data_IF_153082067147
#
_entry.id   IF_153082067147
#
_cell.length_a   1.000
_cell.length_b   1.000
_cell.length_c   1.000
_cell.angle_alpha   90.00
_cell.angle_beta   90.00
_cell.angle_gamma   90.00
#
_symmetry.space_group_name_H-M   'P 1'
#
loop_
_entity.id
_entity.type
_entity.pdbx_description
1 polymer ?
#
# COMPACT_ATOMS: atom_id res chain seq x y z
N UNK A 1 8.55 25.38 19.42
CA UNK A 1 8.59 23.85 18.93
C UNK A 1 8.00 23.52 17.06
N UNK A 2 8.49 23.40 16.21
CA UNK A 2 7.81 23.67 15.05
C UNK A 2 6.66 22.19 15.02
N UNK A 3 5.67 22.15 14.86
CA UNK A 3 4.81 20.69 14.80
C UNK A 3 5.26 20.00 14.02
N UNK A 4 5.43 18.71 13.69
CA UNK A 4 5.76 17.91 13.29
C UNK A 4 4.73 18.09 11.85
N UNK A 5 5.01 18.53 10.95
CA UNK A 5 4.14 18.49 9.33
C UNK A 5 3.25 17.00 9.36
N UNK A 6 1.83 16.97 9.17
CA UNK A 6 1.38 16.20 9.33
C UNK A 6 1.72 14.73 8.21
N UNK A 7 1.62 13.75 8.22
CA UNK A 7 2.39 13.15 6.97
C UNK A 7 1.46 13.18 5.58
N UNK A 8 0.76 13.83 5.46
CA UNK A 8 0.15 14.16 4.23
C UNK A 8 0.34 15.12 3.62
N UNK A 9 1.14 16.21 4.66
CA UNK A 9 1.54 17.57 4.04
C UNK A 9 2.92 16.73 3.33
N UNK A 10 3.86 15.90 4.03
CA UNK A 10 5.12 15.79 3.48
C UNK A 10 4.93 14.94 2.27
N UNK A 11 4.23 13.92 2.51
CA UNK A 11 3.88 13.25 0.94
C UNK A 11 3.58 14.53 -0.18
N UNK A 12 3.09 15.59 -0.05
CA UNK A 12 2.48 16.77 -0.91
C UNK A 12 3.72 16.92 -1.06
N UNK A 13 5.15 17.81 0.21
CA UNK A 13 6.05 18.10 -0.23
C UNK A 13 6.88 17.45 -0.69
N UNK A 14 7.10 15.91 -0.70
CA UNK A 14 7.90 15.18 -1.15
C UNK A 14 7.45 15.09 -3.00
N UNK A 15 5.89 14.99 -3.21
CA UNK A 15 5.74 14.76 -4.66
C UNK A 15 6.15 16.30 -5.11
N UNK A 16 5.81 17.61 -4.26
CA UNK A 16 6.16 18.84 -4.87
C UNK A 16 8.10 18.91 -5.40
N UNK A 17 8.71 18.32 -4.25
CA UNK A 17 10.37 18.46 -4.91
C UNK A 17 10.58 17.47 -5.65
N UNK A 18 9.88 16.50 -5.98
CA UNK A 18 10.32 15.81 -7.27
C UNK A 18 9.93 15.86 -7.81
N UNK A 19 8.23 16.45 -8.50
CA UNK A 19 7.90 17.48 -9.63
C UNK A 19 9.11 18.37 -10.20
N UNK A 20 9.73 19.26 -8.65
CA UNK A 20 10.76 20.50 -9.47
C UNK A 20 11.90 19.93 -9.42
N UNK A 21 12.38 18.76 -9.49
CA UNK A 21 13.95 18.46 -9.41
C UNK A 21 14.17 18.57 -11.23
N UNK A 22 13.05 17.94 -12.11
CA UNK A 22 13.91 18.35 -13.61
C UNK A 22 13.92 19.81 -13.97
N UNK A 23 13.10 20.84 -13.49
CA UNK A 23 13.57 22.15 -13.76
C UNK A 23 14.45 22.80 -13.18
N UNK A 24 15.51 22.29 -12.37
CA UNK A 24 16.53 23.27 -11.58
C UNK A 24 17.56 22.60 -12.97
N UNK A 25 18.27 24.04 -12.86
CA UNK A 25 19.26 24.39 -13.95
C UNK A 25 20.29 24.36 -13.13
N UNK A 26 20.51 24.68 -11.74
CA UNK A 26 21.77 25.10 -10.94
C UNK A 26 21.81 23.57 -10.49
N UNK A 27 23.07 22.86 -10.51
CA UNK A 27 23.52 22.12 -9.78
C UNK A 27 23.50 21.72 -8.23
N UNK A 28 23.30 23.35 -7.48
CA UNK A 28 23.61 23.29 -5.96
C UNK A 28 22.24 23.09 -5.86
N UNK A 29 21.47 23.69 -6.64
CA UNK A 29 19.54 23.50 -6.33
C UNK A 29 19.60 22.23 -6.20
N UNK A 30 19.97 21.81 -7.03
CA UNK A 30 19.05 19.87 -7.39
C UNK A 30 20.20 19.10 -6.81
N UNK A 31 21.25 19.37 -5.60
CA UNK A 31 21.49 18.34 -4.74
C UNK A 31 20.87 19.16 -3.77
N UNK A 32 20.05 19.98 -3.33
CA UNK A 32 19.56 20.59 -2.07
C UNK A 32 18.32 19.52 -2.32
N UNK A 33 17.65 19.71 -3.68
CA UNK A 33 16.07 19.22 -3.15
C UNK A 33 16.32 17.94 -3.42
N UNK A 34 17.16 17.13 -3.99
CA UNK A 34 17.43 15.38 -4.32
C UNK A 34 17.86 15.55 -2.85
N UNK A 35 18.82 15.84 -1.75
CA UNK A 35 18.83 15.26 -0.36
C UNK A 35 17.64 15.95 0.04
N UNK A 36 17.36 16.80 -0.13
CA UNK A 36 15.67 16.90 0.91
C UNK A 36 15.08 15.84 0.90
N UNK A 37 14.47 15.40 -0.25
CA UNK A 37 13.36 14.21 -1.07
C UNK A 37 14.31 13.06 0.06
N UNK A 38 15.77 12.73 -0.05
CA UNK A 38 16.08 11.48 0.57
C UNK A 38 15.71 11.80 2.13
N UNK A 39 15.95 12.74 2.63
CA UNK A 39 15.52 12.89 4.03
C UNK A 39 14.00 12.62 4.10
N UNK A 40 13.38 13.04 3.75
CA UNK A 40 11.68 12.66 3.44
C UNK A 40 11.02 11.30 3.32
N UNK A 41 12.24 10.76 2.24
CA UNK A 41 11.59 9.01 2.05
C UNK A 41 12.30 8.48 3.22
N UNK A 42 13.51 8.87 3.52
CA UNK A 42 14.44 7.74 4.04
C UNK A 42 14.50 8.11 6.06
N UNK A 43 13.54 8.27 6.64
CA UNK A 43 13.15 8.88 8.17
C UNK A 43 13.60 8.24 9.25
N UNK A 44 13.08 6.85 8.66
CA UNK A 44 14.06 5.86 9.98
C UNK A 44 15.21 6.02 10.46
N UNK A 45 15.45 5.75 11.79
CA UNK A 45 16.69 5.37 12.29
C UNK A 45 17.76 4.63 11.47
N UNK A 46 17.08 3.54 11.08
CA UNK A 46 17.49 2.45 10.17
C UNK A 46 18.48 2.71 8.94
N UNK A 47 17.85 4.04 8.45
CA UNK A 47 18.04 3.62 7.21
C UNK A 47 19.17 4.85 7.15
N UNK A 48 19.63 5.34 8.44
CA UNK A 48 20.47 6.75 8.29
C UNK A 48 21.99 6.11 7.07
N UNK A 49 22.19 4.26 7.16
CA UNK A 49 23.11 4.12 6.27
C UNK A 49 22.96 3.56 5.14
N UNK A 50 22.00 3.76 4.37
CA UNK A 50 21.35 3.75 3.44
C UNK A 50 21.15 5.62 2.44
N UNK A 51 20.86 6.09 3.69
CA UNK A 51 20.71 7.46 3.44
C UNK A 51 22.14 8.11 3.02
N UNK A 52 23.33 7.69 3.84
CA UNK A 52 24.48 8.27 3.69
C UNK A 52 24.96 7.53 2.36
N UNK A 53 25.14 6.56 1.90
CA UNK A 53 25.23 5.89 0.80
C UNK A 53 24.88 6.66 -0.68
N UNK A 54 23.35 7.04 -0.49
CA UNK A 54 23.05 7.32 -1.62
C UNK A 54 23.35 8.98 -1.75
N UNK A 55 23.65 9.38 -0.39
CA UNK A 55 23.79 10.95 -0.84
C UNK A 55 25.11 10.86 -1.42
N UNK A 56 26.52 10.37 -1.16
CA UNK A 56 27.78 10.25 -1.73
C UNK A 56 27.17 9.84 -3.24
N UNK A 57 26.34 8.86 -3.55
CA UNK A 57 25.92 8.57 -5.04
C UNK A 57 25.23 9.74 -5.71
N UNK A 58 24.65 10.72 -4.85
CA UNK A 58 24.22 12.23 -5.82
C UNK A 58 25.19 13.29 -5.20
N UNK A 59 26.00 13.01 -5.40
CA UNK A 59 27.77 13.70 -4.87
C UNK A 59 28.30 13.91 -6.19
N UNK A 60 28.33 12.04 -6.24
CA UNK A 60 29.21 11.59 -7.21
C UNK A 60 28.54 11.80 -9.33
N UNK A 61 27.21 12.03 -9.18
CA UNK A 61 26.70 12.64 -10.30
C UNK A 61 26.88 13.89 -10.36
N UNK A 62 26.82 14.21 -9.30
CA UNK A 62 26.75 16.17 -9.93
C UNK A 62 28.17 16.50 -10.32
N UNK A 63 29.03 15.84 -9.73
CA UNK A 63 30.85 16.63 -9.17
C UNK A 63 30.87 16.71 -10.73
N UNK A 64 30.75 16.43 -11.90
CA UNK A 64 31.15 16.62 -13.17
C UNK A 64 30.18 17.74 -13.92
N UNK A 65 29.59 18.16 -12.90
CA UNK A 65 28.51 19.32 -13.33
C UNK A 65 29.37 21.00 -13.53
N UNK A 66 30.27 21.05 -13.30
CA UNK A 66 30.79 22.88 -13.10
C UNK A 66 30.75 23.41 -14.42
N UNK A 67 29.63 24.02 -14.77
CA UNK A 67 29.44 25.18 -15.45
C UNK A 67 28.85 24.02 -16.83
N UNK A 68 28.04 22.84 -16.86
CA UNK A 68 27.86 22.25 -17.16
C UNK A 68 26.15 22.73 -18.46
N UNK A 69 26.43 21.94 -20.01
CA UNK A 69 25.50 22.65 -20.77
C UNK A 69 23.83 22.35 -20.04
N UNK A 70 22.96 22.55 -20.68
CA UNK A 70 21.61 22.34 -19.84
C UNK A 70 20.99 20.76 -20.22
N UNK A 71 21.34 20.09 -21.73
CA UNK A 71 21.87 18.53 -21.81
C UNK A 71 22.24 17.88 -20.67
N UNK A 72 23.01 18.09 -20.29
CA UNK A 72 23.72 17.55 -19.18
C UNK A 72 23.36 17.72 -17.72
N UNK A 73 22.17 19.04 -17.53
CA UNK A 73 21.82 19.07 -16.39
C UNK A 73 20.42 18.14 -16.34
N UNK A 74 19.84 18.22 -17.42
CA UNK A 74 18.74 17.46 -17.54
C UNK A 74 18.97 15.73 -17.17
N UNK A 75 20.37 15.46 -17.56
CA UNK A 75 20.56 14.24 -17.84
C UNK A 75 21.19 13.84 -16.24
N UNK A 76 21.46 14.63 -15.27
CA UNK A 76 21.61 14.59 -14.35
C UNK A 76 20.59 14.40 -13.54
N UNK A 77 19.28 15.25 -13.71
CA UNK A 77 18.54 15.22 -12.95
C UNK A 77 17.29 14.28 -13.16
N UNK A 78 17.53 13.63 -14.17
CA UNK A 78 17.08 12.18 -14.55
C UNK A 78 17.54 11.05 -13.78
N UNK A 79 19.19 11.08 -13.18
CA UNK A 79 19.90 9.99 -12.83
C UNK A 79 19.30 10.61 -11.51
N UNK A 80 19.50 11.04 -10.80
CA UNK A 80 18.70 11.97 -9.49
C UNK A 80 17.78 11.57 -8.89
N UNK A 81 16.61 11.27 -10.08
CA UNK A 81 15.54 10.71 -9.61
C UNK A 81 15.69 9.20 -9.93
N UNK A 82 16.09 7.97 -10.77
CA UNK A 82 16.89 6.94 -10.48
C UNK A 82 17.10 6.54 -9.25
N UNK A 83 17.76 7.67 -8.56
CA UNK A 83 18.45 7.14 -7.08
C UNK A 83 17.00 7.33 -5.95
N UNK A 84 15.90 8.18 -6.55
CA UNK A 84 15.12 8.38 -5.84
C UNK A 84 13.81 7.45 -5.55
N UNK A 85 13.90 6.78 -7.18
CA UNK A 85 13.43 5.44 -7.03
C UNK A 85 14.11 4.02 -6.49
N UNK A 86 15.39 3.89 -6.63
CA UNK A 86 16.17 2.78 -5.77
C UNK A 86 15.63 3.27 -4.49
N UNK A 87 15.75 4.06 -3.91
CA UNK A 87 15.78 4.81 -2.26
C UNK A 87 14.10 3.96 -1.76
N UNK A 88 13.36 4.36 -2.80
CA UNK A 88 11.70 4.04 -2.63
C UNK A 88 11.59 2.06 -2.83
N UNK A 89 12.19 1.80 -3.56
CA UNK A 89 11.92 0.17 -3.78
C UNK A 89 12.49 -0.56 -2.45
N UNK A 90 13.96 0.03 -2.21
CA UNK A 90 14.71 -0.82 -1.16
C UNK A 90 13.84 -0.38 -0.06
N UNK A 91 13.44 0.46 0.34
CA UNK A 91 12.77 1.07 1.46
C UNK A 91 11.32 -0.26 1.73
N UNK A 92 10.46 -0.32 0.50
CA UNK A 92 9.17 -1.35 0.81
C UNK A 92 9.60 -2.49 0.83
N UNK A 93 11.06 -3.09 0.14
CA UNK A 93 11.60 -4.05 0.22
C UNK A 93 12.14 -4.64 1.49
N UNK A 94 12.56 -3.55 2.97
CA UNK A 94 13.31 -3.69 4.07
C UNK A 94 11.69 -3.93 4.81
N UNK A 95 10.90 -3.21 4.38
CA UNK A 95 9.68 -3.14 5.03
C UNK A 95 8.66 -4.35 4.86
N UNK A 96 8.85 -4.90 3.89
CA UNK A 96 8.30 -6.69 3.75
C UNK A 96 9.20 -7.35 4.29
N UNK A 97 10.67 -7.15 4.09
CA UNK A 97 11.51 -8.00 4.88
C UNK A 97 11.16 -8.43 6.46
N UNK A 98 10.68 -6.88 7.21
CA UNK A 98 10.54 -6.56 8.88
C UNK A 98 9.15 -7.19 8.89
N UNK A 99 8.28 -7.06 8.02
CA UNK A 99 7.14 -7.76 8.58
C UNK A 99 7.11 -8.98 8.56
N UNK A 100 7.86 -9.69 7.18
CA UNK A 100 8.14 -11.24 7.91
C UNK A 100 8.99 -11.82 8.81
N UNK A 101 10.22 -11.11 9.29
CA UNK A 101 11.32 -11.28 10.03
C UNK A 101 10.22 -11.46 11.63
N UNK A 102 9.28 -10.29 12.00
CA UNK A 102 8.13 -9.74 12.47
C UNK A 102 7.14 -10.75 13.14
N UNK A 103 7.14 -11.55 12.32
CA UNK A 103 6.21 -12.96 12.39
C UNK A 103 6.77 -13.88 13.09
N UNK A 104 7.25 -13.68 14.26
CA UNK A 104 7.51 -15.10 14.91
C UNK A 104 6.16 -15.73 15.29
N UNK A 105 5.87 -16.97 14.99
CA UNK A 105 4.87 -17.90 15.04
C UNK A 105 4.47 -17.99 16.62
N UNK A 106 3.32 -17.26 16.91
CA UNK A 106 3.20 -18.00 18.12
C UNK A 106 2.96 -19.13 18.33
N UNK A 107 3.41 -20.11 19.86
CA UNK A 107 3.56 -21.65 19.49
C UNK A 107 1.92 -22.12 19.51
N UNK A 108 1.21 -21.50 19.54
CA UNK A 108 -0.20 -22.14 19.78
C UNK A 108 -0.86 -22.48 18.37
N UNK A 109 -0.39 -21.81 17.14
CA UNK A 109 -0.51 -22.27 15.65
C UNK A 109 0.09 -23.38 15.07
N UNK A 110 0.76 -24.34 15.45
CA UNK A 110 1.63 -25.61 15.18
C UNK A 110 0.99 -26.49 15.22
N UNK A 111 0.06 -26.46 15.81
CA UNK A 111 -0.99 -28.11 16.11
C UNK A 111 -2.12 -28.12 14.62
N UNK A 112 -2.02 -27.08 13.75
CA UNK A 112 -3.17 -27.27 13.15
C UNK A 112 -2.39 -27.54 11.44
N UNK A 113 -0.92 -27.13 11.12
CA UNK A 113 -0.64 -27.76 9.90
C UNK A 113 0.01 -29.58 9.97
N UNK A 114 -0.46 -30.35 10.50
CA UNK A 114 -0.13 -31.57 10.24
C UNK A 114 -1.34 -32.13 9.68
N UNK A 115 -2.17 -31.63 9.08
CA UNK A 115 -3.49 -32.64 7.97
C UNK A 115 -3.21 -32.57 6.38
N UNK A 116 -2.37 -31.50 5.69
CA UNK A 116 -2.27 -31.36 4.30
C UNK A 116 -1.10 -32.07 3.84
N UNK A 117 -0.24 -33.05 4.43
CA UNK A 117 0.87 -33.45 3.73
C UNK A 117 0.58 -34.72 2.68
N UNK A 118 -0.34 -34.60 2.22
CA UNK A 118 -0.93 -35.93 1.37
C UNK A 118 -1.58 -35.11 -0.35
N UNK A 119 -0.09 -34.87 -1.08
CA UNK A 119 -0.35 -34.44 -2.23
C UNK A 119 1.31 -33.97 -2.65
N UNK A 120 2.21 -34.39 -2.15
CA UNK A 120 2.88 -34.14 -3.39
C UNK A 120 3.80 -35.82 -4.31
N UNK A 121 3.79 -35.38 -5.58
CA UNK A 121 3.77 -36.49 -6.62
C UNK A 121 4.00 -35.77 -7.87
N UNK A 122 4.74 -35.59 -8.59
CA UNK A 122 5.07 -35.13 -9.93
C UNK A 122 5.51 -33.83 -10.51
N UNK A 123 6.52 -33.54 -11.17
CA UNK A 123 7.34 -34.60 -11.80
C UNK A 123 8.51 -33.41 -12.18
N UNK A 124 9.65 -33.35 -12.18
CA UNK A 124 11.13 -32.60 -12.78
C UNK A 124 10.63 -33.07 -14.40
N UNK A 125 11.75 -32.03 -15.14
CA UNK A 125 11.57 -32.44 -16.40
C UNK A 125 10.52 -31.80 -17.55
N UNK A 126 10.75 -30.16 -17.62
CA UNK A 126 11.97 -30.45 -19.60
C UNK A 126 12.45 -29.38 -19.03
N UNK A 127 13.73 -28.78 -19.85
CA UNK A 127 14.28 -28.18 -20.03
C UNK A 127 14.46 -27.66 -21.43
N UNK A 128 14.93 -26.35 -21.68
CA UNK A 128 14.95 -26.17 -22.91
C UNK A 128 14.00 -25.27 -24.24
N UNK A 129 13.62 -24.21 -23.74
CA UNK A 129 12.76 -24.24 -25.29
C UNK A 129 11.88 -22.84 -24.95
N UNK A 130 11.05 -21.99 -23.69
CA UNK A 130 10.90 -21.11 -23.38
C UNK A 130 11.25 -19.53 -22.90
N UNK A 131 12.23 -19.03 -23.74
CA UNK A 131 13.09 -18.21 -23.36
C UNK A 131 12.65 -16.42 -24.13
N UNK A 132 11.78 -16.95 -25.38
CA UNK A 132 11.31 -15.81 -26.43
C UNK A 132 10.28 -15.61 -26.03
N UNK A 133 8.82 -16.56 -25.54
CA UNK A 133 7.75 -15.84 -25.12
C UNK A 133 7.38 -15.55 -24.01
N UNK A 134 8.38 -15.60 -22.91
CA UNK A 134 8.00 -14.99 -21.07
C UNK A 134 8.78 -13.06 -21.47
N UNK A 135 9.46 -12.81 -22.21
CA UNK A 135 9.80 -11.56 -22.50
C UNK A 135 8.85 -10.57 -23.31
N UNK A 136 7.83 -11.31 -24.45
CA UNK A 136 6.77 -10.50 -24.72
C UNK A 136 5.71 -10.71 -23.62
N UNK A 137 5.03 -11.65 -22.75
CA UNK A 137 4.64 -11.37 -22.19
C UNK A 137 4.55 -10.67 -20.78
N UNK A 138 5.53 -10.37 -20.17
CA UNK A 138 6.66 -9.60 -19.13
C UNK A 138 6.12 -8.34 -19.61
N UNK A 139 6.56 -7.55 -21.03
CA UNK A 139 6.36 -6.37 -21.18
C UNK A 139 4.66 -5.71 -21.92
N UNK A 140 3.76 -6.93 -21.76
CA UNK A 140 2.49 -6.39 -22.09
C UNK A 140 2.05 -6.16 -20.32
N UNK A 141 2.70 -6.81 -19.16
CA UNK A 141 2.36 -6.69 -17.87
C UNK A 141 2.93 -5.61 -17.25
N UNK A 142 4.08 -5.09 -18.17
CA UNK A 142 4.76 -3.56 -17.54
C UNK A 142 4.17 -2.64 -18.26
N UNK A 143 2.84 -2.14 -18.92
CA UNK A 143 2.10 -1.05 -19.35
C UNK A 143 0.63 -1.17 -18.72
N UNK A 144 0.56 -2.23 -17.97
CA UNK A 144 -0.48 -2.29 -16.89
C UNK A 144 0.08 -0.71 -15.88
N UNK A 145 -0.81 -0.03 -15.25
CA UNK A 145 -0.81 0.77 -14.06
C UNK A 145 -0.37 0.04 -13.41
N UNK A 146 0.64 0.13 -12.26
CA UNK A 146 1.04 -0.55 -11.20
C UNK A 146 -0.21 -0.30 -10.08
N UNK A 147 -0.43 -1.39 -9.50
CA UNK A 147 -1.62 -1.14 -8.76
C UNK A 147 -0.86 -0.54 -7.44
N UNK A 148 -1.50 0.68 -7.06
CA UNK A 148 -0.95 1.50 -5.89
C UNK A 148 -0.45 0.48 -4.53
N UNK A 149 0.76 0.58 -3.54
CA UNK A 149 0.97 -0.28 -2.69
C UNK A 149 0.22 0.31 -1.95
N UNK A 150 -0.62 -0.78 -0.83
CA UNK A 150 -0.78 -0.98 0.85
C UNK A 150 -1.11 0.47 1.34
N UNK A 151 -1.85 1.36 0.99
CA UNK A 151 -3.49 1.84 1.92
C UNK A 151 -4.47 1.61 1.24
N UNK A 152 -4.76 0.60 1.91
CA UNK A 152 -5.82 -0.27 1.75
C UNK A 152 -7.18 1.05 1.41
N UNK A 153 -7.72 1.30 0.24
CA UNK A 153 -8.38 2.69 0.18
C UNK A 153 -9.48 1.94 0.80
N UNK A 154 -10.19 2.72 1.65
CA UNK A 154 -11.59 2.51 1.91
C UNK A 154 -12.67 2.02 1.19
N UNK A 155 -12.33 2.60 -0.12
CA UNK A 155 -13.18 2.36 -2.03
C UNK A 155 -12.89 0.47 -1.70
N UNK A 156 -11.96 0.00 -1.64
CA UNK A 156 -12.15 -1.06 -2.29
C UNK A 156 -12.49 -1.95 -1.35
N UNK A 157 -12.56 -1.87 -0.12
CA UNK A 157 -13.15 -2.84 0.65
C UNK A 157 -14.62 -2.61 0.57
N UNK A 158 -15.49 -1.25 -0.07
CA UNK A 158 -16.77 -0.87 -0.69
C UNK A 158 -16.93 -1.86 -2.12
N UNK A 159 -15.98 -1.79 -2.60
CA UNK A 159 -16.44 -2.67 -3.83
C UNK A 159 -16.44 -3.83 -3.72
N UNK A 160 -15.18 -4.77 -3.00
CA UNK A 160 -15.47 -6.20 -2.44
C UNK A 160 -17.39 -6.33 -2.36
N UNK A 161 -17.22 -5.54 -0.81
CA UNK A 161 -18.65 -5.72 -0.47
C UNK A 161 -19.74 -5.47 -1.71
N UNK A 162 -19.72 -4.71 -2.40
CA UNK A 162 -20.67 -4.76 -3.57
C UNK A 162 -20.44 -6.17 -4.08
N UNK A 163 -19.25 -6.83 -4.53
CA UNK A 163 -18.90 -7.76 -5.37
C UNK A 163 -19.57 -9.22 -4.78
N UNK A 164 -19.25 -8.77 -3.57
CA UNK A 164 -19.59 -10.27 -2.81
C UNK A 164 -21.41 -10.19 -3.13
N UNK A 165 -22.12 -8.96 -2.32
CA UNK A 165 -23.86 -9.30 -3.28
C UNK A 165 -24.00 -9.29 -4.05
N UNK A 166 -22.99 -9.60 -5.13
CA UNK A 166 -23.60 -9.85 -6.76
C UNK A 166 -23.38 -11.21 -6.46
N UNK A 167 -22.75 -12.25 -5.76
CA UNK A 167 -22.52 -13.85 -5.91
C UNK A 167 -20.86 -13.53 -6.51
N UNK A 168 -20.47 -12.47 -5.86
CA UNK A 168 -18.37 -12.95 -6.03
C UNK A 168 -18.29 -13.68 -4.90
N UNK A 169 -17.47 -14.47 -4.71
CA UNK A 169 -16.82 -15.41 -3.48
C UNK A 169 -15.47 -14.58 -3.27
N UNK A 170 -15.45 -13.59 -2.64
CA UNK A 170 -13.88 -13.40 -1.38
C UNK A 170 -14.10 -13.57 -0.49
N UNK A 171 -13.86 -14.66 0.01
CA UNK A 171 -13.57 -15.50 1.38
C UNK A 171 -12.39 -13.79 2.49
N UNK A 172 -11.61 -13.19 1.98
CA UNK A 172 -10.72 -12.35 2.84
C UNK A 172 -10.73 -10.90 2.16
N UNK A 173 -11.21 -10.07 2.62
CA UNK A 173 -10.88 -8.83 2.16
C UNK A 173 -9.72 -8.22 2.41
N UNK A 174 -10.12 -6.63 2.25
CA UNK A 174 -8.47 -6.05 1.54
C UNK A 174 -7.21 -5.43 2.88
N UNK A 175 -8.27 -6.04 4.03
CA UNK A 175 -7.71 -5.87 5.15
C UNK A 175 -7.26 -7.04 6.05
N UNK A 176 -7.41 -8.08 5.29
CA UNK A 176 -7.25 -9.58 5.78
C UNK A 176 -8.19 -10.56 6.78
N UNK A 177 -8.94 -9.40 6.61
CA UNK A 177 -10.36 -9.82 7.59
C UNK A 177 -11.42 -10.84 6.61
N UNK A 178 -12.41 -11.64 7.18
CA UNK A 178 -13.16 -12.59 6.78
C UNK A 178 -14.17 -11.76 5.98
N UNK A 179 -14.62 -12.07 4.66
CA UNK A 179 -15.47 -11.29 3.72
C UNK A 179 -16.74 -12.28 3.18
N UNK A 180 -17.79 -12.21 3.73
CA UNK A 180 -19.10 -13.12 3.15
C UNK A 180 -20.40 -13.08 3.22
N UNK A 181 -20.75 -13.74 2.51
CA UNK A 181 -22.65 -13.54 2.53
C UNK A 181 -23.21 -14.44 3.17
N UNK A 182 -23.80 -13.66 4.10
CA UNK A 182 -24.92 -14.47 4.92
C UNK A 182 -26.62 -14.13 4.17
N UNK A 183 -27.28 -14.77 4.96
CA UNK A 183 -28.78 -14.41 4.62
C UNK A 183 -29.71 -14.25 5.54
N UNK A 184 -30.28 -12.98 5.78
CA UNK A 184 -30.89 -13.05 7.05
C UNK A 184 -31.98 -12.49 6.81
N UNK A 185 -33.44 -13.89 6.71
CA UNK A 185 -34.17 -13.64 6.30
C UNK A 185 -34.16 -14.42 4.42
N UNK A 186 -35.04 -13.52 4.30
CA UNK A 186 -34.84 -13.61 2.33
C UNK A 186 -33.74 -12.31 1.77
N UNK A 187 -33.21 -11.69 2.67
CA UNK A 187 -32.61 -10.52 2.39
C UNK A 187 -31.15 -10.77 2.52
N UNK A 188 -29.62 -10.49 1.35
CA UNK A 188 -28.67 -10.77 1.45
C UNK A 188 -27.89 -9.78 2.42
N UNK A 189 -27.15 -10.19 3.26
CA UNK A 189 -26.31 -9.26 4.30
C UNK A 189 -24.74 -9.83 3.91
N UNK A 190 -24.02 -9.17 3.89
CA UNK A 190 -22.91 -8.85 3.37
C UNK A 190 -22.15 -8.88 4.92
N UNK A 191 -21.04 -9.30 5.44
CA UNK A 191 -20.64 -9.33 6.65
C UNK A 191 -18.66 -9.14 6.14
N UNK A 192 -18.11 -8.21 6.97
CA UNK A 192 -16.53 -7.91 6.85
C UNK A 192 -16.44 -7.72 8.09
N UNK A 193 -15.08 -9.05 8.49
CA UNK A 193 -14.70 -8.94 10.00
C UNK A 193 -13.55 -8.39 9.69
N UNK A 194 -12.97 -8.12 11.51
CA UNK A 194 -11.55 -7.14 11.46
C UNK A 194 -11.41 -6.06 10.27
N UNK A 195 -12.55 -5.54 10.63
CA UNK A 195 -12.00 -3.83 9.75
C UNK A 195 -11.16 -2.71 10.39
N UNK A 196 -10.59 -2.50 10.34
CA UNK A 196 -9.60 -1.48 11.13
C UNK A 196 -10.72 -0.21 11.16
N UNK A 197 -10.39 0.57 12.48
CA UNK A 197 -11.61 1.70 12.58
C UNK A 197 -11.64 2.58 11.84
N UNK A 198 -10.36 3.18 11.15
CA UNK A 198 -10.32 4.55 10.29
C UNK A 198 -10.73 4.31 8.86
N UNK A 199 -10.88 2.70 8.46
CA UNK A 199 -11.54 2.20 7.32
C UNK A 199 -12.53 1.85 7.46
N UNK A 200 -13.28 1.34 8.66
CA UNK A 200 -14.62 0.89 9.05
C UNK A 200 -15.62 2.29 8.73
N UNK A 201 -15.24 3.51 9.65
CA UNK A 201 -15.71 4.64 9.22
C UNK A 201 -16.13 5.07 7.53
N UNK A 202 -15.02 4.83 7.26
CA UNK A 202 -14.90 5.78 5.66
C UNK A 202 -15.97 4.47 4.93
N UNK A 203 -15.80 3.50 5.08
CA UNK A 203 -16.36 2.46 3.92
C UNK A 203 -17.86 2.48 4.72
N UNK A 204 -18.14 2.34 5.98
CA UNK A 204 -19.43 2.68 6.52
C UNK A 204 -20.31 4.30 5.97
N UNK A 205 -19.48 4.70 5.84
CA UNK A 205 -20.26 6.42 4.78
C UNK A 205 -20.45 5.90 3.96
N UNK A 206 -19.86 4.88 2.95
CA UNK A 206 -20.40 4.97 1.56
C UNK A 206 -21.42 3.73 1.12
N UNK A 207 -21.49 3.00 2.36
CA UNK A 207 -22.31 1.61 2.16
C UNK A 207 -24.14 2.31 2.74
N UNK A 208 -23.75 3.08 3.89
CA UNK A 208 -24.96 3.65 4.25
C UNK A 208 -25.99 4.65 2.97
N UNK A 209 -25.03 4.50 1.85
CA UNK A 209 -25.98 5.41 0.68
C UNK A 209 -26.65 4.19 -0.10
N UNK A 210 -26.07 3.02 0.12
CA UNK A 210 -26.35 1.89 -1.10
C UNK A 210 -27.37 1.07 -0.20
N UNK A 211 -27.19 1.37 0.90
CA UNK A 211 -27.84 -0.39 1.53
C UNK A 211 -28.10 -0.01 3.25
N UNK A 212 -28.56 -0.66 4.17
CA UNK A 212 -28.46 -0.69 5.10
C UNK A 212 -27.63 -1.19 6.09
N UNK A 213 -26.94 -0.19 6.94
CA UNK A 213 -25.44 -0.47 7.92
C UNK A 213 -25.40 -0.59 9.12
N UNK A 214 -25.03 -1.65 9.06
CA UNK A 214 -24.94 -2.17 10.92
C UNK A 214 -23.48 -2.13 11.50
N UNK A 215 -22.72 -2.11 12.26
CA UNK A 215 -21.73 -2.20 12.87
C UNK A 215 -21.39 -2.37 14.06
N UNK A 216 -20.80 -3.49 14.53
CA UNK A 216 -20.65 -4.24 15.59
C UNK A 216 -21.95 -4.79 15.96
N UNK A 217 -22.75 -5.01 15.13
CA UNK A 217 -23.72 -5.23 15.93
C UNK A 217 -25.09 -4.29 16.03
N UNK A 218 -25.03 -3.21 16.08
CA UNK A 218 -25.96 -1.88 16.16
C UNK A 218 -26.18 -1.09 14.66
N UNK A 219 -27.37 -1.25 14.45
CA UNK A 219 -27.81 -0.35 13.05
C UNK A 219 -28.36 1.13 13.59
N UNK A 220 -27.33 2.10 13.07
CA UNK A 220 -27.76 3.45 13.45
C UNK A 220 -29.42 3.81 13.10
N UNK A 221 -30.03 4.10 13.39
CA UNK A 221 -31.25 5.32 13.22
C UNK A 221 -31.44 6.12 12.44
N UNK A 222 -30.10 7.01 12.99
CA UNK A 222 -30.05 7.95 11.61
C UNK A 222 -28.10 7.91 11.46
N UNK A 223 -27.96 7.72 10.22
CA UNK A 223 -27.22 7.77 9.61
C UNK A 223 -25.81 8.85 9.59
N UNK A 224 -25.25 9.53 10.08
CA UNK A 224 -23.88 10.47 10.02
C UNK A 224 -22.42 10.23 10.55
N UNK A 225 -21.75 10.94 9.83
CA UNK A 225 -20.62 10.69 9.75
C UNK A 225 -19.74 10.30 11.24
N UNK A 226 -20.08 11.45 12.18
CA UNK A 226 -19.58 10.87 13.91
C UNK A 226 -20.24 9.52 14.17
N UNK A 227 -21.46 9.70 14.30
CA UNK A 227 -22.14 8.48 14.39
C UNK A 227 -21.63 6.87 14.61
N UNK A 228 -20.98 7.07 13.22
CA UNK A 228 -20.86 5.79 12.55
C UNK A 228 -19.24 5.81 12.28
N UNK A 229 -18.27 6.66 12.58
CA UNK A 229 -17.29 6.56 13.51
C UNK A 229 -17.23 6.67 14.98
N UNK A 230 -18.19 6.80 15.75
CA UNK A 230 -18.13 6.60 17.36
C UNK A 230 -18.66 5.13 17.07
N UNK A 231 -19.23 4.22 16.47
CA UNK A 231 -19.44 3.02 16.39
C UNK A 231 -18.56 2.22 15.94
N UNK A 232 -17.64 2.36 14.96
CA UNK A 232 -16.33 2.21 14.41
C UNK A 232 -15.43 1.95 15.92
N UNK A 233 -14.95 2.66 16.63
CA UNK A 233 -14.34 2.83 17.88
C UNK A 233 -14.73 2.37 18.94
N UNK A 234 -16.43 1.84 19.37
CA UNK A 234 -16.98 1.75 20.31
C UNK A 234 -16.43 0.17 21.18
N UNK A 235 -15.90 -0.60 20.04
CA UNK A 235 -14.98 -1.70 20.31
C UNK A 235 -13.93 -1.68 20.86
N UNK A 236 -12.74 -2.60 21.53
CA UNK A 236 -11.87 -2.63 22.09
C UNK A 236 -10.77 -2.86 20.74
N UNK A 237 -11.19 -3.21 19.69
CA UNK A 237 -10.57 -3.62 18.50
C UNK A 237 -11.08 -3.38 16.84
N UNK A 238 -11.10 -4.58 16.17
CA UNK A 238 -11.16 -3.73 14.57
C UNK A 238 -12.95 -4.34 14.74
N UNK A 239 -13.16 -3.36 13.61
CA UNK A 239 -14.84 -3.36 14.04
C UNK A 239 -15.17 -4.75 12.81
N UNK A 240 -16.65 -5.22 13.33
CA UNK A 240 -17.51 -5.74 11.97
C UNK A 240 -18.26 -5.07 11.10
N UNK A 241 -18.41 -5.31 10.02
CA UNK A 241 -19.27 -4.32 9.65
C UNK A 241 -20.26 -5.09 8.67
N UNK A 242 -21.55 -5.19 8.66
CA UNK A 242 -22.74 -6.10 7.79
C UNK A 242 -23.46 -4.92 7.47
N UNK A 243 -23.59 -4.96 6.01
CA UNK A 243 -24.48 -4.41 4.83
C UNK A 243 -25.43 -5.14 3.98
N UNK A 244 -26.37 -4.41 4.05
CA UNK A 244 -27.29 -5.25 3.36
C UNK A 244 -27.95 -4.04 2.28
N UNK A 245 -27.57 -4.34 0.95
CA UNK A 245 -28.21 -3.48 -0.44
C UNK A 245 -29.56 -3.09 -0.32
N UNK A 246 -30.02 -2.01 -0.78
CA UNK A 246 -31.31 -2.09 -0.79
C UNK A 246 -31.53 -2.13 -2.36
#
# INVERSE_FOLDING_TARGET
MPIPASAEEQEALLQALVRKIPSLEDPDRLREATVAALSLLLRRPTDRGLRADLTLRVEAILAPLGGAAPDRMRAAAQQCLDVLQDARERRLSRAAEAAMMGAKPSRFAAAKRARHRAQAGYAVAIAGGVTVLVGGLLWVMALRPAAPPVMAEPARLVEQMVAVSQGEVLPIHVFGGALHLVTRGDLPVVVAEAVPPRACAAAGWALVRKGLLTINGITPNRASAARITDLCNSGAGDATIQWMPK
#
